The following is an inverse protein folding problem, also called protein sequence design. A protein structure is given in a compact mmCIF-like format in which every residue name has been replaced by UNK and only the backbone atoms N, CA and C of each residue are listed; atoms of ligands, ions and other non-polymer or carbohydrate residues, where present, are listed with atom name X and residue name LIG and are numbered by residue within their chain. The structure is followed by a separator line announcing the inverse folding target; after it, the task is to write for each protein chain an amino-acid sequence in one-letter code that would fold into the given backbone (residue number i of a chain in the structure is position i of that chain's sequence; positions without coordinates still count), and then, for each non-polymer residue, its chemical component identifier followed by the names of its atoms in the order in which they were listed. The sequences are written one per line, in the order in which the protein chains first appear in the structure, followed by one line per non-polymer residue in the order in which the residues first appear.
data_IF_516815818826
#
_entry.id   IF_516815818826
#
_cell.length_a   1.000
_cell.length_b   1.000
_cell.length_c   1.000
_cell.angle_alpha   90.00
_cell.angle_beta   90.00
_cell.angle_gamma   90.00
#
_symmetry.space_group_name_H-M   'P 1'
#
loop_
_entity.id
_entity.type
_entity.pdbx_description
1 polymer ?
#
# COMPACT_ATOMS: atom_id res chain seq x y z
N UNK A 1 50.04 82.71 -36.48
CA UNK A 1 49.28 81.76 -36.69
C UNK A 1 47.77 81.94 -36.55
N UNK A 2 46.95 81.07 -37.09
CA UNK A 2 47.10 80.03 -38.18
C UNK A 2 46.58 80.80 -39.70
N UNK A 3 45.84 79.25 -40.48
CA UNK A 3 45.46 78.57 -40.87
C UNK A 3 45.76 77.90 -42.35
N UNK A 4 46.03 76.39 -42.68
CA UNK A 4 45.41 76.39 -44.04
C UNK A 4 43.93 75.66 -43.92
N UNK A 5 42.89 75.57 -45.19
CA UNK A 5 42.41 74.22 -45.51
C UNK A 5 42.29 74.20 -47.33
N UNK A 6 42.98 73.78 -48.44
CA UNK A 6 43.35 73.68 -49.09
C UNK A 6 42.09 72.11 -49.40
N UNK A 7 40.57 72.18 -50.34
CA UNK A 7 40.15 71.07 -50.56
C UNK A 7 40.50 70.27 -51.47
N UNK A 8 40.35 68.59 -51.57
CA UNK A 8 41.44 67.80 -52.46
C UNK A 8 40.42 66.93 -52.72
N UNK A 9 39.72 67.06 -54.37
CA UNK A 9 39.13 66.48 -55.08
C UNK A 9 39.62 64.72 -55.01
N UNK A 10 39.57 64.21 -54.24
CA UNK A 10 39.72 62.22 -54.95
C UNK A 10 39.32 61.75 -55.49
N UNK A 11 40.00 60.71 -56.60
CA UNK A 11 39.16 60.25 -57.56
C UNK A 11 38.97 58.50 -56.96
N UNK A 12 38.08 58.13 -56.67
CA UNK A 12 37.48 56.97 -56.65
C UNK A 12 38.20 55.72 -57.75
N UNK A 13 38.80 54.88 -57.51
CA UNK A 13 39.69 54.03 -58.01
C UNK A 13 39.07 52.99 -57.90
N UNK A 14 38.23 52.19 -58.81
CA UNK A 14 38.10 50.33 -58.52
C UNK A 14 39.07 49.77 -58.12
N UNK A 15 38.95 49.34 -57.41
CA UNK A 15 40.20 47.72 -57.13
C UNK A 15 40.04 46.54 -58.29
N UNK A 16 41.03 46.27 -58.61
CA UNK A 16 41.21 45.15 -59.55
C UNK A 16 41.30 43.97 -59.33
N UNK A 17 41.63 42.94 -60.13
CA UNK A 17 41.62 41.19 -60.18
C UNK A 17 41.94 40.80 -58.85
N UNK A 18 42.99 41.58 -57.68
CA UNK A 18 43.17 40.66 -56.89
C UNK A 18 42.62 40.70 -55.63
N UNK A 19 41.02 41.54 -55.28
CA UNK A 19 39.89 41.18 -54.53
C UNK A 19 39.49 40.25 -54.43
N UNK A 20 39.73 39.26 -55.80
CA UNK A 20 38.78 38.08 -55.97
C UNK A 20 39.23 36.50 -55.24
N UNK A 21 40.58 36.96 -55.03
CA UNK A 21 41.72 35.89 -54.40
C UNK A 21 41.37 35.65 -52.73
N UNK A 22 40.91 36.67 -52.25
CA UNK A 22 41.16 37.11 -50.92
C UNK A 22 39.46 36.23 -49.92
N UNK A 23 38.36 36.12 -51.05
CA UNK A 23 37.25 35.58 -50.61
C UNK A 23 37.42 33.97 -50.81
N UNK A 24 38.01 33.04 -51.75
CA UNK A 24 37.97 31.98 -51.45
C UNK A 24 38.70 31.40 -50.28
N UNK A 25 40.11 32.27 -49.71
CA UNK A 25 40.38 31.84 -48.52
C UNK A 25 39.60 31.58 -47.14
N UNK A 26 38.73 32.30 -46.93
CA UNK A 26 37.88 32.77 -46.15
C UNK A 26 36.46 31.69 -45.60
N UNK A 27 36.24 30.92 -47.34
CA UNK A 27 35.30 30.09 -47.03
C UNK A 27 35.95 28.32 -46.51
N UNK A 28 36.99 28.39 -46.98
CA UNK A 28 37.50 27.07 -46.48
C UNK A 28 37.81 26.91 -44.58
N UNK A 29 38.34 27.74 -44.58
CA UNK A 29 38.48 28.09 -42.77
C UNK A 29 36.90 27.93 -42.15
N UNK A 30 35.86 28.40 -43.25
CA UNK A 30 34.44 28.89 -42.29
C UNK A 30 33.96 26.96 -41.92
N UNK A 31 34.25 25.79 -43.07
CA UNK A 31 33.67 24.49 -43.29
C UNK A 31 34.03 23.38 -41.94
N UNK A 32 35.20 24.23 -41.76
CA UNK A 32 36.03 23.01 -40.51
C UNK A 32 35.63 23.60 -39.08
N UNK A 33 35.11 25.02 -38.62
CA UNK A 33 34.11 25.37 -37.57
C UNK A 33 32.77 25.42 -37.96
N UNK A 34 31.69 24.84 -38.73
CA UNK A 34 30.56 24.35 -39.10
C UNK A 34 30.12 23.25 -38.48
N UNK A 35 31.00 22.43 -37.90
CA UNK A 35 30.42 20.97 -37.07
C UNK A 35 30.63 20.86 -35.69
N UNK A 36 29.73 22.00 -35.03
CA UNK A 36 29.20 21.98 -33.44
C UNK A 36 28.10 22.21 -33.06
N UNK A 37 27.20 22.28 -34.18
CA UNK A 37 25.96 23.10 -33.57
C UNK A 37 24.98 21.30 -33.75
N UNK A 38 25.40 20.16 -34.18
CA UNK A 38 25.20 19.13 -33.65
C UNK A 38 24.95 18.34 -32.35
N UNK A 39 25.08 19.63 -31.40
CA UNK A 39 24.62 19.51 -30.35
C UNK A 39 23.36 18.59 -29.88
N UNK A 40 23.53 17.46 -30.37
CA UNK A 40 22.15 16.00 -30.75
C UNK A 40 21.18 16.28 -29.27
N UNK A 41 20.38 16.04 -29.39
CA UNK A 41 19.28 16.01 -28.18
C UNK A 41 20.03 14.58 -27.46
N UNK A 42 20.83 14.24 -27.03
CA UNK A 42 20.99 13.45 -25.82
C UNK A 42 19.83 13.26 -24.92
N UNK A 43 19.04 12.54 -24.96
CA UNK A 43 18.42 12.03 -24.59
C UNK A 43 18.71 11.64 -23.14
N UNK A 44 18.50 12.89 -22.18
CA UNK A 44 18.57 13.15 -20.91
C UNK A 44 17.72 12.20 -20.12
N UNK A 45 17.44 10.91 -20.23
CA UNK A 45 16.91 9.95 -19.57
C UNK A 45 17.91 9.47 -18.39
N UNK A 46 18.39 10.57 -18.05
CA UNK A 46 19.13 10.46 -16.68
C UNK A 46 18.36 11.71 -16.08
N UNK A 47 17.57 12.10 -16.19
CA UNK A 47 16.86 13.21 -15.24
C UNK A 47 16.75 13.03 -13.59
N UNK A 48 17.99 12.61 -12.88
CA UNK A 48 17.96 12.62 -11.42
C UNK A 48 17.64 13.85 -10.84
N UNK A 49 16.03 13.97 -10.15
CA UNK A 49 15.76 15.02 -9.65
C UNK A 49 15.72 14.46 -7.99
N UNK A 50 16.72 15.00 -7.43
CA UNK A 50 16.58 14.91 -5.86
C UNK A 50 15.28 15.06 -5.22
N UNK A 51 14.30 14.26 -5.55
CA UNK A 51 13.42 14.38 -4.71
C UNK A 51 13.97 14.07 -2.99
N UNK A 52 13.27 15.48 -2.58
CA UNK A 52 13.35 15.84 -1.36
C UNK A 52 12.81 14.55 0.05
N UNK A 53 13.18 13.92 0.54
CA UNK A 53 13.36 12.81 0.64
C UNK A 53 12.02 12.04 1.42
N UNK A 54 11.09 11.25 0.04
CA UNK A 54 10.00 11.56 0.17
C UNK A 54 9.81 10.06 1.33
N UNK A 55 9.34 10.59 2.39
CA UNK A 55 8.83 9.35 3.68
C UNK A 55 8.53 8.29 3.47
N UNK A 56 8.79 7.29 2.57
CA UNK A 56 7.56 6.21 2.39
C UNK A 56 7.22 5.34 3.33
N UNK A 57 6.11 6.05 4.13
CA UNK A 57 5.21 5.98 5.33
C UNK A 57 4.45 4.57 5.25
N UNK A 58 5.52 3.57 5.39
CA UNK A 58 4.51 1.99 5.89
C UNK A 58 3.60 2.31 6.49
N UNK A 59 2.32 1.82 6.59
CA UNK A 59 1.29 1.69 6.76
C UNK A 59 1.16 0.14 8.15
N UNK A 60 1.22 0.49 9.34
CA UNK A 60 1.17 -0.41 10.53
C UNK A 60 -0.23 -1.48 10.13
N UNK A 61 -0.14 -2.74 10.68
CA UNK A 61 -1.38 -3.27 10.47
C UNK A 61 -1.09 -4.46 11.88
N UNK A 62 -1.75 -4.82 12.97
CA UNK A 62 -1.99 -4.96 14.00
C UNK A 62 -3.12 -5.34 14.59
N UNK A 63 -3.56 -6.40 15.01
CA UNK A 63 -5.20 -7.11 15.50
C UNK A 63 -4.86 -7.00 17.00
N UNK A 64 -6.06 -6.80 17.88
CA UNK A 64 -5.93 -7.09 19.16
C UNK A 64 -7.26 -7.81 19.32
N UNK A 65 -7.35 -8.53 20.48
CA UNK A 65 -8.27 -9.80 21.22
C UNK A 65 -9.10 -8.99 22.44
N UNK A 66 -10.02 -8.35 22.90
CA UNK A 66 -10.47 -7.55 23.76
C UNK A 66 -9.06 -6.72 24.59
N UNK A 67 -8.07 -6.03 23.74
CA UNK A 67 -6.90 -5.34 23.77
C UNK A 67 -5.39 -6.03 23.66
N UNK A 68 -5.73 -7.47 23.71
CA UNK A 68 -4.95 -8.75 24.36
C UNK A 68 -4.38 -8.94 22.62
N UNK A 69 -3.26 -9.26 22.35
CA UNK A 69 -3.23 -10.08 21.12
C UNK A 69 -3.34 -11.66 20.79
N UNK A 70 -3.17 -11.98 22.30
CA UNK A 70 -3.63 -13.19 22.52
C UNK A 70 -4.41 -13.13 24.09
N UNK A 71 -5.93 -13.43 23.42
CA UNK A 71 -7.00 -13.76 24.42
C UNK A 71 -7.54 -14.74 24.98
N UNK A 72 -7.91 -15.04 26.01
CA UNK A 72 -8.22 -16.32 26.57
C UNK A 72 -9.59 -16.65 26.75
N UNK A 73 -10.52 -17.02 25.98
CA UNK A 73 -12.06 -17.13 25.85
C UNK A 73 -12.55 -17.74 27.04
N UNK A 74 -12.70 -16.54 27.88
CA UNK A 74 -13.63 -17.29 29.56
C UNK A 74 -14.31 -18.35 29.78
N UNK A 75 -13.31 -19.24 30.17
CA UNK A 75 -14.35 -20.62 30.18
C UNK A 75 -15.72 -20.68 30.81
N UNK A 76 -16.70 -19.68 31.44
CA UNK A 76 -17.64 -19.44 31.63
C UNK A 76 -19.00 -20.30 31.07
N UNK A 77 -19.48 -19.85 29.95
CA UNK A 77 -20.35 -19.99 29.24
C UNK A 77 -20.03 -20.86 28.29
N UNK A 78 -18.79 -21.32 28.48
CA UNK A 78 -18.38 -22.46 27.82
C UNK A 78 -18.12 -24.25 28.79
N UNK A 79 -17.94 -24.30 29.73
CA UNK A 79 -17.51 -24.78 30.44
C UNK A 79 -18.59 -26.06 30.91
N UNK A 80 -20.04 -26.26 30.88
CA UNK A 80 -21.31 -27.09 31.34
C UNK A 80 -22.27 -26.86 30.07
N UNK A 81 -21.93 -26.88 29.21
CA UNK A 81 -22.64 -27.22 27.75
C UNK A 81 -23.28 -29.23 28.02
N UNK A 82 -24.50 -29.02 27.49
CA UNK A 82 -24.90 -30.56 27.06
C UNK A 82 -25.06 -30.59 26.64
N UNK A 83 -25.02 -31.75 25.40
CA UNK A 83 -25.17 -32.16 23.81
C UNK A 83 -26.87 -31.26 23.70
N UNK A 84 -26.50 -30.67 22.64
CA UNK A 84 -27.26 -29.44 21.97
C UNK A 84 -27.41 -28.67 22.69
N UNK A 85 -26.65 -27.92 23.75
CA UNK A 85 -27.10 -26.74 24.00
C UNK A 85 -26.12 -25.57 23.14
N UNK A 86 -26.17 -24.06 23.11
CA UNK A 86 -25.87 -23.13 22.52
C UNK A 86 -25.37 -22.28 23.16
N UNK A 87 -23.91 -22.22 23.82
CA UNK A 87 -23.50 -20.66 24.20
C UNK A 87 -23.51 -19.72 23.44
N UNK A 88 -23.22 -18.64 24.08
CA UNK A 88 -22.21 -17.12 23.34
C UNK A 88 -21.30 -16.49 24.00
N UNK A 89 -20.51 -15.94 23.63
CA UNK A 89 -19.60 -14.85 23.82
C UNK A 89 -19.16 -13.94 23.24
N UNK A 90 -19.41 -12.23 23.32
CA UNK A 90 -18.97 -11.58 23.14
C UNK A 90 -17.47 -10.76 23.11
N UNK A 91 -17.06 -10.35 21.55
CA UNK A 91 -15.34 -9.87 21.88
C UNK A 91 -15.36 -8.72 21.15
N UNK A 92 -14.45 -8.24 21.52
CA UNK A 92 -13.97 -6.66 20.32
C UNK A 92 -12.87 -6.85 19.79
N UNK A 93 -12.61 -6.92 18.10
CA UNK A 93 -11.47 -6.83 17.63
C UNK A 93 -11.35 -5.43 17.31
N UNK A 94 -10.07 -4.95 17.57
CA UNK A 94 -9.62 -3.85 17.38
C UNK A 94 -8.44 -4.20 16.15
N UNK A 95 -8.20 -3.28 15.14
CA UNK A 95 -7.30 -3.04 14.14
C UNK A 95 -6.26 -1.59 15.17
N UNK A 96 -5.19 -2.54 15.37
CA UNK A 96 -4.31 -1.23 16.52
C UNK A 96 -3.30 -0.81 14.94
N UNK A 97 -2.96 -0.76 14.35
CA UNK A 97 -2.49 -0.48 12.73
C UNK A 97 -2.91 0.74 12.47
N UNK A 98 -2.36 1.21 11.24
CA UNK A 98 -2.64 2.79 10.56
C UNK A 98 -3.44 2.60 9.50
N UNK A 99 -3.17 0.80 8.94
CA UNK A 99 -3.50 0.24 7.76
C UNK A 99 -5.55 -0.62 7.73
N UNK A 100 -6.00 -0.20 6.74
CA UNK A 100 -7.21 -0.68 6.59
C UNK A 100 -7.35 -2.12 6.11
N UNK A 101 -7.88 -2.87 6.81
CA UNK A 101 -7.81 -4.46 6.72
C UNK A 101 -9.19 -5.39 6.39
N UNK A 102 -8.92 -6.26 6.24
CA UNK A 102 -10.32 -7.42 5.95
C UNK A 102 -9.65 -8.40 7.32
N UNK A 103 -10.23 -8.56 8.00
CA UNK A 103 -10.28 -10.00 9.26
C UNK A 103 -10.85 -10.68 8.99
N UNK A 104 -10.65 -12.34 8.80
CA UNK A 104 -10.89 -13.42 9.07
C UNK A 104 -11.06 -14.35 10.40
N UNK A 105 -11.96 -15.27 10.39
CA UNK A 105 -11.75 -16.21 11.66
C UNK A 105 -11.50 -17.31 11.46
N UNK A 106 -10.63 -18.40 11.55
CA UNK A 106 -10.93 -19.78 11.29
C UNK A 106 -10.69 -20.23 12.99
N UNK A 107 -11.07 -21.60 13.23
CA UNK A 107 -11.43 -21.94 14.12
C UNK A 107 -10.46 -23.80 14.11
N UNK A 108 -10.14 -24.01 15.14
CA UNK A 108 -9.33 -25.17 15.36
C UNK A 108 -10.24 -26.03 16.08
N UNK A 109 -10.82 -26.84 16.27
CA UNK A 109 -11.29 -27.78 17.38
C UNK A 109 -11.35 -29.03 17.59
N UNK A 110 -9.96 -29.61 16.67
CA UNK A 110 -9.09 -31.12 16.72
C UNK A 110 -10.51 -31.90 16.39
N UNK A 111 -10.76 -33.25 17.18
CA UNK A 111 -11.57 -34.54 17.37
C UNK A 111 -13.21 -33.73 17.97
N UNK A 112 -12.94 -32.66 18.48
CA UNK A 112 -14.31 -32.01 19.40
C UNK A 112 -15.61 -32.03 18.54
N UNK A 113 -16.73 -32.43 19.47
CA UNK A 113 -18.03 -32.91 18.82
C UNK A 113 -18.39 -31.12 18.63
N UNK A 114 -18.19 -30.40 18.89
CA UNK A 114 -18.47 -28.83 18.44
C UNK A 114 -18.51 -27.95 17.08
N UNK A 115 -19.70 -27.52 17.05
CA UNK A 115 -19.71 -26.08 16.09
C UNK A 115 -19.55 -24.89 16.45
N UNK A 116 -18.66 -24.00 16.16
CA UNK A 116 -18.54 -22.57 16.18
C UNK A 116 -18.58 -21.97 14.82
N UNK A 117 -19.42 -21.06 15.10
CA UNK A 117 -20.35 -19.78 14.48
C UNK A 117 -19.60 -18.62 15.23
N UNK A 118 -19.35 -17.60 13.91
CA UNK A 118 -19.11 -16.23 14.52
C UNK A 118 -19.69 -14.82 13.15
N UNK A 119 -20.21 -14.08 14.11
CA UNK A 119 -20.97 -13.04 13.40
C UNK A 119 -19.89 -11.75 14.00
N UNK A 120 -20.26 -10.81 13.18
CA UNK A 120 -19.98 -9.19 13.27
C UNK A 120 -21.15 -8.68 14.05
N UNK A 121 -20.97 -7.78 15.16
CA UNK A 121 -22.43 -7.27 15.55
C UNK A 121 -21.91 -8.18 17.40
N UNK A 122 -23.38 -7.82 17.79
CA UNK A 122 -23.94 -8.09 19.26
C UNK A 122 -24.43 -9.55 19.03
N UNK A 123 -23.98 -10.33 20.15
CA UNK A 123 -24.67 -11.57 20.34
C UNK A 123 -26.40 -11.47 20.27
N UNK A 124 -27.01 -11.53 19.35
CA UNK A 124 -28.32 -11.50 19.08
C UNK A 124 -28.91 -12.90 18.46
N UNK A 125 -29.40 -13.94 19.19
CA UNK A 125 -30.00 -15.13 19.07
C UNK A 125 -28.96 -16.23 18.58
N UNK A 126 -29.28 -16.84 17.76
CA UNK A 126 -28.56 -18.08 16.84
C UNK A 126 -27.96 -17.48 15.61
N UNK A 127 -26.64 -17.68 15.03
CA UNK A 127 -26.35 -17.34 14.02
C UNK A 127 -26.11 -18.53 12.92
N UNK A 128 -27.16 -18.40 11.92
CA UNK A 128 -27.49 -18.95 10.86
C UNK A 128 -26.08 -18.91 10.22
N UNK A 129 -25.35 -19.97 9.03
CA UNK A 129 -24.64 -19.75 8.38
C UNK A 129 -23.47 -21.04 8.40
N UNK A 130 -22.22 -21.33 7.62
CA UNK A 130 -21.41 -21.99 7.52
C UNK A 130 -20.77 -22.07 8.83
N UNK A 131 -20.00 -22.91 9.45
CA UNK A 131 -19.04 -23.12 10.79
C UNK A 131 -17.74 -22.67 10.45
N UNK A 132 -17.41 -21.87 11.33
CA UNK A 132 -15.93 -21.40 11.29
C UNK A 132 -14.55 -22.64 11.50
N UNK A 133 -15.30 -23.42 11.96
CA UNK A 133 -14.77 -24.94 12.25
C UNK A 133 -14.46 -25.19 11.06
N UNK A 134 -14.97 -25.53 9.82
CA UNK A 134 -15.00 -25.87 8.26
C UNK A 134 -14.77 -24.90 7.47
N UNK A 135 -14.64 -23.85 7.65
CA UNK A 135 -14.88 -22.65 6.58
C UNK A 135 -14.39 -21.31 7.12
N UNK A 136 -13.50 -20.73 7.22
CA UNK A 136 -12.62 -19.54 7.65
C UNK A 136 -13.80 -18.25 7.01
N UNK A 137 -14.35 -17.89 8.39
CA UNK A 137 -15.91 -16.99 8.32
C UNK A 137 -14.92 -15.28 8.15
N UNK A 138 -15.60 -14.47 7.08
CA UNK A 138 -15.32 -12.98 7.15
C UNK A 138 -15.79 -12.44 8.00
N UNK A 139 -15.17 -11.40 8.95
CA UNK A 139 -15.78 -10.51 10.12
C UNK A 139 -16.21 -9.32 9.29
N UNK A 140 -17.12 -9.19 8.38
CA UNK A 140 -18.05 -8.33 7.82
C UNK A 140 -16.59 -7.17 7.00
N UNK A 141 -16.75 -6.17 6.13
CA UNK A 141 -15.82 -5.68 5.66
C UNK A 141 -14.40 -5.18 5.77
N UNK A 142 -14.10 -4.04 5.30
CA UNK A 142 -12.61 -3.22 5.94
C UNK A 142 -12.85 -2.67 7.38
N UNK A 143 -12.39 -3.34 7.82
CA UNK A 143 -12.01 -2.68 8.92
C UNK A 143 -10.54 -1.61 9.17
N UNK A 144 -11.26 -0.47 8.61
CA UNK A 144 -9.95 1.15 9.19
C UNK A 144 -8.87 0.38 10.32
N UNK A 145 -7.89 1.13 10.19
CA UNK A 145 -6.96 1.44 11.20
C UNK A 145 -6.84 2.25 12.67
N UNK A 146 -7.04 1.94 13.39
CA UNK A 146 -7.41 2.19 15.05
C UNK A 146 -9.26 1.63 15.21
N UNK A 147 -9.49 1.12 14.49
CA UNK A 147 -11.41 0.93 14.42
C UNK A 147 -11.24 -0.50 15.00
N UNK A 148 -12.35 -0.65 15.79
CA UNK A 148 -13.08 -1.72 16.66
C UNK A 148 -14.10 -2.39 16.16
N UNK A 149 -14.12 -3.54 16.06
CA UNK A 149 -15.58 -4.01 15.62
C UNK A 149 -15.92 -5.37 16.74
N UNK A 150 -17.26 -5.17 17.03
CA UNK A 150 -18.10 -6.65 17.92
C UNK A 150 -18.23 -7.45 17.40
N UNK A 151 -17.74 -8.63 18.20
CA UNK A 151 -17.80 -10.07 17.09
C UNK A 151 -18.77 -10.82 18.09
N UNK A 152 -19.55 -11.27 17.83
CA UNK A 152 -20.09 -12.67 18.53
C UNK A 152 -19.43 -13.80 17.99
N UNK A 153 -19.37 -14.66 19.62
CA UNK A 153 -19.04 -16.05 18.81
C UNK A 153 -19.32 -17.03 19.78
N UNK A 154 -20.32 -17.87 19.03
CA UNK A 154 -21.10 -19.02 19.33
C UNK A 154 -21.09 -20.09 19.28
N UNK A 155 -20.87 -21.17 20.36
CA UNK A 155 -20.39 -22.52 20.25
C UNK A 155 -21.67 -23.60 20.55
N UNK A 156 -21.83 -24.50 19.82
CA UNK A 156 -22.33 -25.33 20.08
C UNK A 156 -22.55 -27.00 20.20
N UNK A 157 -22.50 -27.12 21.50
CA UNK A 157 -22.15 -28.83 21.17
C UNK A 157 -22.78 -29.56 20.91
N UNK A 158 -22.38 -30.59 19.83
CA UNK A 158 -23.15 -30.97 18.86
C UNK A 158 -24.22 -32.57 19.81
N UNK A 159 -25.31 -33.25 19.18
CA UNK A 159 -25.64 -34.34 19.74
C UNK A 159 -24.58 -35.45 19.80
N UNK A 160 -23.50 -35.55 19.60
CA UNK A 160 -22.40 -36.68 19.50
C UNK A 160 -21.80 -36.71 20.61
N UNK A 161 -21.57 -35.60 21.11
CA UNK A 161 -20.94 -35.10 22.55
C UNK A 161 -21.19 -36.12 23.76
N UNK A 162 -20.01 -36.77 23.96
CA UNK A 162 -19.70 -37.95 25.15
C UNK A 162 -20.22 -37.11 26.25
N UNK A 163 -20.59 -37.21 27.23
CA UNK A 163 -20.87 -36.75 28.61
C UNK A 163 -19.57 -36.78 29.26
N UNK A 164 -19.02 -35.77 30.14
CA UNK A 164 -17.71 -35.34 31.22
C UNK A 164 -16.86 -35.57 30.08
N UNK A 165 -16.66 -35.25 28.82
CA UNK A 165 -15.65 -34.71 27.80
C UNK A 165 -15.45 -33.54 28.19
N UNK A 166 -14.09 -32.94 28.37
CA UNK A 166 -13.20 -31.85 27.87
C UNK A 166 -12.58 -31.34 26.44
N UNK A 167 -12.75 -30.48 25.92
CA UNK A 167 -12.01 -30.33 24.72
C UNK A 167 -11.60 -29.05 24.48
N UNK A 168 -10.37 -28.65 23.96
CA UNK A 168 -9.88 -27.08 23.78
C UNK A 168 -10.26 -26.58 22.13
N UNK A 169 -10.45 -25.59 21.76
CA UNK A 169 -10.46 -24.91 20.81
C UNK A 169 -9.94 -23.60 20.84
N UNK A 170 -9.38 -23.10 19.57
CA UNK A 170 -8.43 -21.94 19.27
C UNK A 170 -8.93 -21.25 17.86
N UNK A 171 -9.16 -20.28 18.48
CA UNK A 171 -9.61 -19.04 17.20
C UNK A 171 -8.46 -18.45 16.97
N UNK A 172 -8.37 -18.76 15.16
CA UNK A 172 -7.00 -17.83 14.69
C UNK A 172 -8.35 -16.30 13.79
N UNK A 173 -7.32 -15.56 14.27
CA UNK A 173 -8.04 -13.88 13.51
C UNK A 173 -7.13 -13.55 12.77
N UNK A 174 -7.05 -13.19 11.59
CA UNK A 174 -6.27 -12.98 10.32
C UNK A 174 -6.51 -11.58 9.85
N UNK A 175 -5.81 -10.88 10.14
CA UNK A 175 -5.87 -9.63 9.29
C UNK A 175 -5.07 -9.27 7.61
N UNK A 176 -5.84 -9.46 6.62
CA UNK A 176 -4.94 -9.27 5.65
C UNK A 176 -5.26 -7.69 5.24
N UNK A 177 -3.96 -6.89 4.69
CA UNK A 177 -3.86 -5.18 4.24
C UNK A 177 -5.35 -5.36 2.87
N UNK A 178 -6.24 -4.50 3.15
CA UNK A 178 -6.79 -4.00 1.96
C UNK A 178 -5.79 -3.04 1.40
N UNK A 179 -5.21 -3.33 -0.49
CA UNK A 179 -4.90 -2.69 -1.12
C UNK A 179 -5.89 -1.81 -1.96
N UNK A 180 -5.58 -0.06 -2.20
CA UNK A 180 -6.46 0.41 -2.03
C UNK A 180 -6.31 1.04 -3.88
#
# INVERSE_FOLDING_TARGET
MPAHRADTRRRLRLPGIKGLLLTTALIGAASVLGVSTAAGSFANWNRSDTVAASTLRAGSLGLTINGSANYALGGTPWSSLMPGDVASQQVSVKNTGTTPATVTVSTAAGSAPIEVRVKSGACSGTIAGPSSTTTPTTLSGTLAGGATITVCIQVTLTNAAAQNQSAPFTMTFTANQVIP
#
